data_IF_884221707249
#
_entry.id   IF_884221707249
#
_cell.length_a   1.000
_cell.length_b   1.000
_cell.length_c   1.000
_cell.angle_alpha   90.00
_cell.angle_beta   90.00
_cell.angle_gamma   90.00
#
_symmetry.space_group_name_H-M   'P 1'
#
loop_
_entity.id
_entity.type
_entity.pdbx_description
1 polymer ?
#
# COMPACT_ATOMS: atom_id res chain seq x y z
N UNK A 1 -22.39 17.98 3.92
CA UNK A 1 -21.04 18.57 3.05
C UNK A 1 -21.02 19.64 3.46
N UNK A 2 -21.23 20.78 4.40
CA UNK A 2 -19.93 22.03 4.98
C UNK A 2 -18.89 21.54 5.71
N UNK A 3 -19.34 20.55 6.55
CA UNK A 3 -18.35 19.98 7.26
C UNK A 3 -16.69 19.70 6.59
N UNK A 4 -16.96 18.39 5.18
CA UNK A 4 -16.25 18.25 4.60
C UNK A 4 -15.21 19.44 3.42
N UNK A 5 -15.81 20.14 3.41
CA UNK A 5 -15.02 21.37 2.32
C UNK A 5 -14.31 21.90 3.32
N UNK A 6 -14.49 22.10 4.70
CA UNK A 6 -14.18 23.12 5.27
C UNK A 6 -12.46 22.15 5.37
N UNK A 7 -12.57 20.50 6.00
CA UNK A 7 -11.54 19.95 6.01
C UNK A 7 -10.74 19.61 5.12
N UNK A 8 -11.46 19.91 3.94
CA UNK A 8 -10.41 19.70 2.62
C UNK A 8 -10.06 20.86 1.89
N UNK A 9 -10.45 22.02 2.43
CA UNK A 9 -9.74 23.28 2.78
C UNK A 9 -8.41 24.02 3.03
N UNK A 10 -8.44 22.97 4.59
CA UNK A 10 -7.40 23.07 5.59
C UNK A 10 -6.12 22.26 4.91
N UNK A 11 -6.54 21.25 4.49
CA UNK A 11 -4.90 20.38 3.55
C UNK A 11 -4.74 20.66 2.29
N UNK A 12 -5.35 21.82 1.83
CA UNK A 12 -5.11 22.24 0.26
C UNK A 12 -4.41 23.23 0.70
N UNK A 13 -4.68 24.44 1.52
CA UNK A 13 -4.37 25.56 1.64
C UNK A 13 -2.86 25.66 2.29
N UNK A 14 -2.02 26.37 1.58
CA UNK A 14 -0.29 27.07 1.90
C UNK A 14 0.06 27.34 3.26
N UNK A 15 -1.12 27.12 4.22
CA UNK A 15 -0.72 27.48 5.70
C UNK A 15 -1.33 26.96 6.59
N UNK A 16 -1.29 25.84 6.84
CA UNK A 16 -2.15 24.54 8.16
C UNK A 16 -1.39 24.04 8.96
N UNK A 17 -0.90 24.70 9.80
CA UNK A 17 -0.26 23.34 10.58
C UNK A 17 -0.40 21.96 10.52
N UNK A 18 0.30 21.45 10.45
CA UNK A 18 0.17 19.78 10.16
C UNK A 18 -0.88 19.39 11.36
N UNK A 19 -1.84 19.26 10.73
CA UNK A 19 -2.90 18.66 11.26
C UNK A 19 -2.76 17.39 12.67
N UNK A 20 -3.15 17.47 13.74
CA UNK A 20 -2.74 16.33 14.69
C UNK A 20 -3.05 15.24 14.36
N UNK A 21 -2.20 14.09 14.44
CA UNK A 21 -2.18 12.90 13.94
C UNK A 21 -3.67 12.04 14.36
N UNK A 22 -4.15 12.59 15.25
CA UNK A 22 -5.26 11.78 15.66
C UNK A 22 -6.56 12.80 14.92
N UNK A 23 -6.24 14.02 14.69
CA UNK A 23 -7.45 15.28 13.93
C UNK A 23 -7.50 14.08 12.68
N UNK A 24 -5.90 13.71 11.76
CA UNK A 24 -5.96 13.68 10.55
C UNK A 24 -6.61 12.02 10.24
N UNK A 25 -6.70 11.38 11.27
CA UNK A 25 -7.45 10.01 11.44
C UNK A 25 -8.70 10.05 11.35
N UNK A 26 -9.50 10.83 12.25
CA UNK A 26 -10.36 11.30 12.38
C UNK A 26 -11.28 11.90 11.01
N UNK A 27 -10.31 12.69 9.86
CA UNK A 27 -11.18 13.13 9.15
C UNK A 27 -10.78 12.38 7.99
N UNK A 28 -9.98 11.40 8.19
CA UNK A 28 -9.70 9.96 6.51
C UNK A 28 -11.04 9.20 7.25
N UNK A 29 -11.63 9.32 8.68
CA UNK A 29 -12.40 8.14 8.34
C UNK A 29 -13.95 8.82 7.97
N UNK A 30 -14.01 10.42 7.90
CA UNK A 30 -15.15 10.70 7.77
C UNK A 30 -15.16 11.03 6.15
N UNK A 31 -13.83 11.09 5.48
CA UNK A 31 -13.62 10.91 4.36
C UNK A 31 -14.07 9.59 3.52
N UNK A 32 -13.78 8.83 4.41
CA UNK A 32 -14.24 7.13 3.83
C UNK A 32 -15.01 7.13 3.69
N UNK A 33 -16.14 7.34 4.32
CA UNK A 33 -17.64 7.01 4.74
C UNK A 33 -18.40 8.02 3.53
N UNK A 34 -18.01 8.79 3.32
CA UNK A 34 -18.50 9.40 2.01
C UNK A 34 -18.03 9.48 0.79
N UNK A 35 -17.09 9.85 0.33
CA UNK A 35 -16.40 9.55 -0.36
C UNK A 35 -16.34 8.28 -1.84
N UNK A 36 -16.27 8.46 -2.84
CA UNK A 36 -16.24 7.02 -3.96
C UNK A 36 -14.48 6.57 -3.25
N UNK A 37 -14.88 4.88 -3.52
CA UNK A 37 -13.80 4.08 -3.60
C UNK A 37 -12.14 4.89 -4.78
N UNK A 38 -12.92 4.61 -5.90
CA UNK A 38 -12.33 5.59 -6.48
C UNK A 38 -11.21 7.08 -5.93
N UNK A 39 -11.79 7.72 -5.53
CA UNK A 39 -11.20 9.02 -4.94
C UNK A 39 -10.11 8.89 -3.72
N UNK A 40 -10.48 7.71 -2.83
CA UNK A 40 -9.94 6.72 -1.76
C UNK A 40 -8.68 6.29 -2.39
N UNK A 41 -8.73 5.27 -3.05
CA UNK A 41 -7.79 5.01 -4.41
C UNK A 41 -6.84 5.80 -4.65
N UNK A 42 -6.97 7.00 -5.35
CA UNK A 42 -6.29 7.93 -6.15
C UNK A 42 -5.66 8.64 -4.73
N UNK A 43 -6.34 9.00 -3.35
CA UNK A 43 -5.51 9.88 -2.77
C UNK A 43 -4.56 8.46 -1.88
N UNK A 44 -5.02 7.55 -1.53
CA UNK A 44 -3.89 6.44 -1.46
C UNK A 44 -2.92 6.29 -1.89
N UNK A 45 -2.92 6.14 -3.39
CA UNK A 45 -1.84 6.52 -4.73
C UNK A 45 -0.46 7.52 -4.15
N UNK A 46 -1.38 8.80 -4.21
CA UNK A 46 -0.84 10.12 -4.10
C UNK A 46 -0.08 9.77 -2.99
N UNK A 47 -0.09 9.26 -1.53
CA UNK A 47 0.71 9.33 -0.78
C UNK A 47 1.13 7.95 -0.55
N UNK A 48 1.46 7.44 -1.62
CA UNK A 48 2.88 6.39 -1.99
C UNK A 48 3.65 7.15 -3.15
N UNK A 49 2.81 8.27 -3.82
CA UNK A 49 4.11 8.62 -4.51
C UNK A 49 4.63 10.24 -4.10
N UNK A 50 4.43 10.46 -3.24
CA UNK A 50 4.52 11.80 -1.93
C UNK A 50 6.36 11.58 -1.94
N UNK A 51 6.90 12.78 -2.19
CA UNK A 51 8.37 12.85 -1.48
C UNK A 51 8.65 12.67 -0.42
N UNK A 52 6.98 13.32 0.59
CA UNK A 52 6.87 13.72 2.11
C UNK A 52 6.30 12.36 2.81
N UNK A 53 6.67 11.36 1.84
CA UNK A 53 6.30 10.10 2.62
C UNK A 53 7.11 9.02 2.40
N UNK A 54 7.71 7.79 3.16
CA UNK A 54 8.43 6.78 2.98
C UNK A 54 8.61 6.41 1.81
N UNK A 55 9.56 5.75 1.04
CA UNK A 55 9.54 5.04 0.17
C UNK A 55 8.14 3.92 -0.33
N UNK A 56 7.87 3.62 -1.36
CA UNK A 56 6.80 2.62 -1.61
C UNK A 56 6.68 1.79 -1.08
N UNK A 57 8.43 0.73 -1.30
CA UNK A 57 8.28 -0.61 -0.70
C UNK A 57 8.50 -0.62 1.01
N UNK A 58 8.63 0.32 1.62
CA UNK A 58 8.82 0.45 2.94
C UNK A 58 7.29 0.42 3.43
N UNK A 59 6.83 1.45 2.73
CA UNK A 59 5.18 1.64 3.30
C UNK A 59 4.38 0.56 3.18
N UNK A 60 4.94 -0.35 1.76
CA UNK A 60 4.28 -1.64 1.45
C UNK A 60 4.12 -3.04 2.71
N UNK A 61 5.80 -2.78 3.51
CA UNK A 61 5.98 -3.34 4.00
C UNK A 61 5.71 -3.43 5.61
N UNK A 62 5.68 -2.43 5.98
CA UNK A 62 4.62 -1.44 7.11
C UNK A 62 3.41 -1.74 6.93
N UNK A 63 2.97 -2.17 6.15
CA UNK A 63 1.19 -2.27 5.85
C UNK A 63 1.03 -3.81 5.55
N UNK A 64 1.78 -4.83 5.11
CA UNK A 64 2.25 -5.75 5.05
C UNK A 64 2.26 -6.84 6.80
N UNK A 65 3.64 -6.13 7.40
CA UNK A 65 3.68 -6.38 8.82
C UNK A 65 2.23 -6.24 9.61
N UNK A 66 1.60 -5.14 9.26
CA UNK A 66 0.44 -4.94 9.96
C UNK A 66 -0.84 -5.59 9.46
N UNK A 67 -0.63 -6.25 8.41
CA UNK A 67 -1.63 -7.08 7.43
C UNK A 67 -1.98 -8.45 7.93
N UNK A 68 -3.53 -9.68 7.76
CA UNK A 68 -3.58 -10.26 8.04
C UNK A 68 -2.94 -11.42 7.02
N UNK A 69 -3.43 -12.80 7.16
CA UNK A 69 -2.91 -13.81 6.00
C UNK A 69 -3.26 -13.45 4.76
N UNK A 70 -4.41 -13.47 4.74
CA UNK A 70 -5.52 -13.12 3.42
C UNK A 70 -5.11 -11.60 2.97
N UNK A 71 -4.88 -10.74 3.63
CA UNK A 71 -4.71 -9.13 2.98
C UNK A 71 -3.11 -9.33 2.31
N UNK A 72 -2.30 -9.90 2.91
CA UNK A 72 -0.74 -10.02 2.86
C UNK A 72 -0.80 -11.43 1.20
N UNK A 73 -1.69 -11.95 1.20
CA UNK A 73 -1.14 -12.41 0.01
C UNK A 73 -2.05 -12.07 -1.29
N UNK A 74 -3.47 -11.38 -0.88
CA UNK A 74 -3.48 -10.50 -1.70
C UNK A 74 -2.69 -9.53 -2.83
N UNK A 75 -2.23 -8.45 -1.49
CA UNK A 75 -1.07 -8.16 -2.17
C UNK A 75 0.23 -8.30 -2.41
N UNK A 76 0.29 -9.33 -1.75
CA UNK A 76 1.90 -10.45 -2.97
C UNK A 76 1.51 -10.73 -4.17
N UNK A 77 -0.18 -11.24 -4.37
CA UNK A 77 -0.03 -11.37 -5.53
C UNK A 77 0.06 -10.44 -6.65
N UNK A 78 -0.63 -9.44 -6.41
CA UNK A 78 -0.60 -8.04 -6.61
C UNK A 78 1.00 -7.59 -6.95
N UNK A 79 1.49 -7.50 -6.29
CA UNK A 79 2.74 -7.15 -6.55
C UNK A 79 3.67 -8.46 -7.65
N UNK A 80 3.35 -9.24 -7.49
CA UNK A 80 3.79 -10.35 -8.22
C UNK A 80 3.45 -10.48 -9.42
N UNK A 81 2.71 -10.15 -10.03
CA UNK A 81 1.77 -9.65 -10.92
C UNK A 81 2.66 -8.83 -11.77
N UNK A 82 2.97 -7.60 -11.00
CA UNK A 82 3.61 -6.20 -11.41
C UNK A 82 4.93 -6.60 -11.45
N UNK A 83 5.57 -6.62 -10.20
CA UNK A 83 7.30 -6.93 -10.78
C UNK A 83 7.36 -8.53 -11.78
N UNK A 84 6.68 -9.54 -11.42
CA UNK A 84 7.03 -10.53 -12.26
C UNK A 84 7.57 -11.46 -11.58
N UNK A 85 6.75 -12.94 -11.64
CA UNK A 85 7.60 -14.51 -11.01
C UNK A 85 9.01 -14.66 -10.80
N UNK A 86 9.59 -14.01 -11.75
CA UNK A 86 11.22 -14.24 -11.44
C UNK A 86 11.85 -13.43 -11.00
N UNK A 87 11.34 -11.92 -10.97
CA UNK A 87 11.96 -11.16 -10.00
C UNK A 87 11.97 -11.43 -8.51
N UNK A 88 10.54 -12.05 -8.26
CA UNK A 88 10.28 -12.70 -6.67
C UNK A 88 11.08 -13.48 -6.44
N UNK A 89 11.07 -14.66 -6.99
CA UNK A 89 11.96 -15.83 -6.76
C UNK A 89 13.46 -15.29 -6.87
N UNK A 90 13.94 -14.27 -7.52
CA UNK A 90 15.10 -14.00 -7.60
C UNK A 90 15.08 -13.53 -5.66
N UNK A 91 14.53 -12.72 -5.35
CA UNK A 91 14.55 -11.87 -4.15
C UNK A 91 14.35 -12.42 -2.73
N UNK A 92 13.63 -13.51 -2.68
CA UNK A 92 13.23 -14.31 -1.89
C UNK A 92 14.49 -15.56 -2.48
N UNK A 93 14.94 -15.66 -2.81
CA UNK A 93 16.56 -16.84 -3.01
C UNK A 93 17.65 -16.00 -2.61
N UNK A 94 17.86 -14.78 -2.59
CA UNK A 94 18.89 -14.24 -1.67
C UNK A 94 18.34 -14.29 -0.15
N UNK A 95 17.30 -13.84 -0.04
CA UNK A 95 16.32 -14.01 1.29
C UNK A 95 16.48 -15.50 1.96
N UNK A 96 16.12 -16.63 1.20
CA UNK A 96 16.12 -17.74 1.99
C UNK A 96 17.14 -18.30 2.05
N UNK A 97 18.34 -17.87 1.43
CA UNK A 97 20.03 -18.06 1.98
C UNK A 97 20.27 -18.07 3.65
N UNK A 98 19.03 -17.18 4.31
CA UNK A 98 19.46 -16.80 5.89
C UNK A 98 18.12 -17.59 6.34
N UNK A 99 16.98 -17.88 5.90
CA UNK A 99 15.92 -18.64 6.45
C UNK A 99 16.03 -20.00 6.10
N UNK A 100 16.44 -21.37 6.98
CA UNK A 100 16.17 -22.36 6.01
C UNK A 100 14.99 -23.05 5.84
N UNK A 101 14.79 -24.01 5.12
CA UNK A 101 13.31 -24.40 5.21
C UNK A 101 12.33 -24.74 4.32
N UNK A 102 11.64 -23.21 4.75
CA UNK A 102 9.98 -23.09 4.58
C UNK A 102 10.09 -22.00 3.24
N UNK A 103 10.56 -21.11 2.84
CA UNK A 103 11.38 -20.66 2.07
C UNK A 103 11.50 -21.14 0.39
N UNK A 104 12.62 -21.56 0.46
CA UNK A 104 12.99 -22.98 -0.62
C UNK A 104 11.50 -23.62 -1.39
N UNK A 105 10.72 -24.07 -0.41
CA UNK A 105 9.76 -24.48 -1.14
C UNK A 105 8.84 -23.92 -2.39
N UNK A 106 8.42 -22.45 -1.51
CA UNK A 106 8.05 -21.16 -1.96
C UNK A 106 8.58 -20.98 -3.32
N UNK A 107 10.22 -20.86 -3.62
CA UNK A 107 10.63 -20.63 -4.55
C UNK A 107 10.38 -21.51 -5.56
N UNK A 108 10.70 -22.91 -4.88
CA UNK A 108 10.44 -24.00 -6.17
C UNK A 108 9.51 -23.74 -6.86
N UNK A 109 8.24 -23.56 -5.88
CA UNK A 109 6.42 -23.35 -6.37
C UNK A 109 6.66 -22.32 -7.75
N UNK A 110 7.14 -20.77 -7.29
CA UNK A 110 7.07 -19.70 -8.35
C UNK A 110 8.40 -20.32 -9.05
N UNK A 111 9.32 -20.55 -9.08
CA UNK A 111 10.10 -21.14 -10.20
C UNK A 111 9.62 -22.22 -10.89
N UNK A 112 8.79 -23.14 -10.58
CA UNK A 112 8.55 -24.25 -11.35
C UNK A 112 6.73 -24.22 -12.11
N UNK A 113 6.48 -22.71 -11.75
CA UNK A 113 5.35 -22.53 -12.71
C UNK A 113 4.16 -23.34 -12.38
N UNK A 114 3.74 -23.72 -11.22
CA UNK A 114 2.61 -24.75 -10.82
C UNK A 114 2.15 -23.75 -10.37
N UNK A 115 2.13 -22.86 -9.62
CA UNK A 115 1.32 -22.10 -8.61
C UNK A 115 2.00 -20.43 -8.78
N UNK A 116 1.26 -19.42 -9.03
CA UNK A 116 1.52 -18.18 -9.69
C UNK A 116 0.81 -17.16 -8.42
N UNK A 117 -0.09 -17.51 -7.56
CA UNK A 117 -0.58 -17.23 -6.62
C UNK A 117 -0.22 -17.76 -5.23
N UNK A 118 0.18 -16.91 -4.00
CA UNK A 118 0.68 -16.90 -2.48
C UNK A 118 -0.16 -17.43 -2.04
N UNK A 119 -0.58 -18.33 -0.92
CA UNK A 119 -1.44 -18.77 -0.04
C UNK A 119 -1.55 -17.94 1.11
N UNK A 120 -2.54 -17.53 1.67
CA UNK A 120 -2.67 -16.83 3.05
C UNK A 120 -1.43 -17.26 4.14
N UNK A 121 -1.16 -18.61 4.12
CA UNK A 121 -0.09 -18.88 4.55
C UNK A 121 1.38 -19.12 4.34
N UNK A 122 0.87 -18.99 3.18
CA UNK A 122 2.53 -18.61 2.32
C UNK A 122 3.08 -17.07 3.00
N UNK A 123 2.16 -16.19 2.10
CA UNK A 123 2.53 -14.90 2.68
C UNK A 123 2.46 -14.51 3.99
N UNK A 124 1.95 -15.49 5.11
CA UNK A 124 2.23 -15.43 6.43
C UNK A 124 4.18 -15.90 6.39
N UNK A 125 4.67 -16.59 6.09
CA UNK A 125 6.18 -16.70 5.71
C UNK A 125 6.84 -15.73 5.19
N UNK A 126 6.47 -15.09 4.24
CA UNK A 126 6.90 -14.08 3.47
C UNK A 126 8.03 -12.56 4.63
N UNK A 127 9.13 -12.61 4.21
CA UNK A 127 9.47 -11.63 5.51
C UNK A 127 9.35 -10.21 4.84
N UNK A 128 8.64 -9.00 5.54
CA UNK A 128 8.12 -8.07 5.08
C UNK A 128 9.55 -7.28 4.02
N UNK A 129 10.71 -7.47 4.58
CA UNK A 129 11.87 -7.24 3.94
C UNK A 129 12.01 -7.53 2.39
N UNK A 130 11.19 -8.80 2.12
CA UNK A 130 11.45 -9.30 1.10
C UNK A 130 10.11 -8.71 0.48
N UNK A 131 9.33 -8.31 0.85
CA UNK A 131 7.77 -7.46 0.61
C UNK A 131 8.17 -6.05 0.10
N UNK A 132 9.48 -5.22 0.80
CA UNK A 132 9.59 -4.55 0.89
C UNK A 132 10.18 -4.41 -0.94
N UNK A 133 11.40 -5.07 -0.99
CA UNK A 133 12.48 -5.07 -2.62
C UNK A 133 11.33 -5.59 -3.46
N UNK A 134 10.10 -6.28 -3.06
CA UNK A 134 9.73 -6.80 -4.50
C UNK A 134 8.55 -5.82 -4.63
N UNK A 135 7.98 -5.05 -3.72
CA UNK A 135 7.45 -3.37 -4.04
C UNK A 135 7.89 -2.50 -5.04
N UNK A 136 9.16 -2.35 -4.24
CA UNK A 136 10.19 -1.26 -4.78
C UNK A 136 10.73 -1.74 -6.06
N UNK A 137 10.55 -2.74 -6.77
CA UNK A 137 10.65 -3.32 -7.76
C UNK A 137 9.78 -3.14 -9.09
N UNK A 138 8.54 -3.94 -8.18
CA UNK A 138 7.64 -3.99 -8.71
C UNK A 138 7.39 -2.64 -9.05
N UNK A 139 7.08 -1.70 -8.49
CA UNK A 139 6.77 0.26 -8.99
C UNK A 139 8.03 0.36 -9.89
N UNK A 140 9.18 0.02 -10.09
CA UNK A 140 10.09 0.40 -11.09
C UNK A 140 9.55 -0.14 -12.14
N UNK A 141 9.31 -1.40 -12.37
CA UNK A 141 9.13 -2.10 -13.91
C UNK A 141 7.50 -1.94 -14.04
N UNK A 142 6.72 -1.79 -12.97
CA UNK A 142 5.40 -1.53 -13.79
C UNK A 142 4.63 -0.39 -12.14
N UNK A 143 4.35 0.82 -12.48
CA UNK A 143 3.97 2.03 -11.98
C UNK A 143 2.79 1.87 -11.69
N UNK A 144 1.81 0.98 -12.69
CA UNK A 144 0.53 0.75 -12.25
C UNK A 144 -0.28 -0.26 -11.06
N UNK A 145 1.61 -0.92 -10.28
CA UNK A 145 1.58 -1.30 -9.04
C UNK A 145 0.89 -0.50 -7.89
N UNK A 146 1.20 0.84 -8.03
CA UNK A 146 0.62 1.65 -6.85
C UNK A 146 -0.68 1.97 -7.22
N UNK A 147 -1.69 1.93 -8.55
CA UNK A 147 -2.74 2.10 -8.45
C UNK A 147 -3.84 1.35 -7.95
N UNK A 148 -3.18 -0.38 -8.51
CA UNK A 148 -3.49 -1.89 -7.66
C UNK A 148 -3.26 -1.84 -6.44
N UNK A 149 -2.35 -1.67 -5.36
CA UNK A 149 -2.00 -2.03 -4.31
C UNK A 149 -2.64 -0.57 -3.43
N UNK A 150 -2.76 0.36 -4.08
CA UNK A 150 -3.81 1.35 -3.42
C UNK A 150 -5.59 1.40 -3.67
N UNK A 151 -5.97 0.94 -4.46
CA UNK A 151 -7.24 0.30 -4.77
C UNK A 151 -7.78 -0.75 -4.12
N UNK A 152 -6.73 -1.84 -3.44
CA UNK A 152 -6.88 -2.95 -2.64
C UNK A 152 -7.11 -2.18 -0.96
N UNK A 153 -6.27 -1.27 -0.97
CA UNK A 153 -6.20 -0.64 0.46
C UNK A 153 -7.66 0.64 0.70
N UNK A 154 -7.84 0.61 -0.48
CA UNK A 154 -9.22 1.89 -0.34
C UNK A 154 -10.25 0.75 -0.14
N UNK A 155 -10.48 -0.32 0.16
CA UNK A 155 -11.50 -1.63 0.32
C UNK A 155 -10.91 -1.65 2.14
N UNK A 156 -9.72 -1.33 2.62
CA UNK A 156 -9.45 -1.49 3.80
C UNK A 156 -8.65 -0.33 4.09
N UNK A 157 -9.50 0.62 4.46
CA UNK A 157 -9.03 2.00 5.21
C UNK A 157 -8.15 1.73 6.38
N UNK A 158 -9.16 0.98 7.13
CA UNK A 158 -8.12 0.51 8.84
C UNK A 158 -6.88 0.22 8.61
N UNK A 159 -6.30 -0.30 7.72
CA UNK A 159 -4.74 -0.41 7.18
C UNK A 159 -3.89 0.54 6.84
N UNK A 160 -4.76 1.10 6.00
CA UNK A 160 -4.00 3.06 5.57
C UNK A 160 -3.73 3.41 6.36
N UNK A 161 -4.85 3.56 8.38
CA UNK A 161 -4.54 4.37 9.32
C UNK A 161 -2.88 4.03 9.80
N UNK A 162 -3.04 2.94 9.57
CA UNK A 162 -1.18 2.35 10.07
C UNK A 162 0.07 2.86 9.16
N UNK A 163 -0.18 3.36 8.43
CA UNK A 163 0.64 4.19 7.49
C UNK A 163 1.34 5.45 7.98
N UNK A 164 0.59 6.04 8.74
CA UNK A 164 1.12 7.46 9.90
C UNK A 164 -0.08 8.85 9.18
N UNK A 165 -0.02 9.49 9.96
CA UNK A 165 -1.02 11.16 9.60
C UNK A 165 -0.08 11.50 8.21
N UNK A 166 1.35 11.45 8.06
CA UNK A 166 1.48 12.20 6.84
C UNK A 166 1.44 11.44 5.76
N UNK A 167 1.07 10.12 5.71
CA UNK A 167 0.66 9.42 4.47
C UNK A 167 -1.11 10.00 4.09
N UNK A 168 -1.47 10.17 5.12
CA UNK A 168 -3.59 10.15 5.62
C UNK A 168 -3.58 11.75 5.21
N UNK A 169 -2.50 12.81 5.49
CA UNK A 169 -3.10 14.16 5.15
C UNK A 169 -3.15 14.42 3.56
N UNK A 170 -1.75 13.90 2.93
CA UNK A 170 -1.09 13.84 1.59
C UNK A 170 -2.66 13.18 0.96
N UNK A 171 -3.06 11.82 1.07
CA UNK A 171 -4.36 11.33 0.65
C UNK A 171 -5.66 12.39 0.58
N UNK A 172 -6.23 12.68 1.88
CA UNK A 172 -7.05 13.74 2.05
C UNK A 172 -6.93 15.17 1.15
N UNK A 173 -5.75 15.34 0.89
CA UNK A 173 -5.25 16.75 -0.10
C UNK A 173 -5.76 16.50 -1.23
N UNK A 174 -5.53 15.12 -1.50
CA UNK A 174 -5.30 14.50 -3.26
C UNK A 174 -7.09 13.87 -3.12
N UNK A 175 -7.96 13.51 -2.08
CA UNK A 175 -8.93 13.55 -2.36
C UNK A 175 -9.98 14.66 -2.73
N UNK A 176 -9.51 15.93 -2.11
CA UNK A 176 -10.00 17.28 -1.61
C UNK A 176 -9.60 18.07 -3.10
N UNK A 177 -8.88 17.30 -3.67
CA UNK A 177 -8.59 17.88 -5.47
C UNK A 177 -9.36 17.44 -6.27
N UNK A 178 -9.53 16.02 -6.05
CA UNK A 178 -10.44 15.58 -6.92
C UNK A 178 -11.51 16.13 -6.97
N UNK A 179 -12.02 15.86 -6.01
CA UNK A 179 -13.84 16.49 -5.25
C UNK A 179 -14.00 17.85 -6.39
N UNK A 180 -12.85 18.68 -6.11
CA UNK A 180 -13.12 20.49 -6.73
C UNK A 180 -13.10 20.21 -8.15
N UNK A 181 -12.01 19.18 -8.50
CA UNK A 181 -12.04 19.64 -10.25
C UNK A 181 -13.34 18.53 -10.69
N UNK A 182 -14.29 17.99 -10.14
CA UNK A 182 -15.01 16.83 -10.47
C UNK A 182 -16.76 17.95 -10.39
#
# INVERSE_FOLDING_TARGET
>A
MKELSGVLQQYTGTAAAAPASSSVQNDFDQITQSAPQSALADGIAAAFRSEQTPDFGQMAAQLFSNSGGPQRAGILNTLISAAGPMIVSQILSRRAGASGGGLSSLIGLLGGGQQTEITPEQAAQIPPEAVQEIAAQAEKKDPSVIDQVSSFYAEHPTLVKTLGAAALTIAIAQIARRQQAS
#
